data_IF_294465512195
#
_entry.id   IF_294465512195
#
_cell.length_a   1.000
_cell.length_b   1.000
_cell.length_c   1.000
_cell.angle_alpha   90.00
_cell.angle_beta   90.00
_cell.angle_gamma   90.00
#
_symmetry.space_group_name_H-M   'P 1'
#
loop_
_entity.id
_entity.type
_entity.pdbx_description
1 polymer ?
#
# COMPACT_ATOMS: atom_id res chain seq x y z
N UNK A 1 -66.91 -55.92 -13.18
CA UNK A 1 -66.02 -54.93 -12.29
C UNK A 1 -66.22 -53.34 -12.06
N UNK A 2 -66.67 -52.98 -12.64
CA UNK A 2 -67.08 -51.24 -12.69
C UNK A 2 -68.02 -51.20 -11.08
N UNK A 3 -69.18 -52.06 -11.11
CA UNK A 3 -69.85 -52.09 -9.94
C UNK A 3 -69.59 -52.24 -8.14
N UNK A 4 -68.34 -53.16 -8.22
CA UNK A 4 -67.55 -53.64 -7.01
C UNK A 4 -66.72 -52.35 -6.46
N UNK A 5 -66.48 -51.79 -7.56
CA UNK A 5 -65.65 -50.52 -6.74
C UNK A 5 -66.66 -49.35 -6.52
N UNK A 6 -67.93 -49.84 -7.24
CA UNK A 6 -69.24 -48.43 -6.24
C UNK A 6 -69.48 -48.75 -4.94
N UNK A 7 -69.85 -50.14 -4.51
CA UNK A 7 -70.20 -51.00 -3.25
C UNK A 7 -68.94 -50.63 -2.32
N UNK A 8 -67.63 -50.74 -2.85
CA UNK A 8 -66.44 -50.63 -1.44
C UNK A 8 -66.55 -48.91 -1.41
N UNK A 9 -66.84 -48.21 -2.54
CA UNK A 9 -66.61 -46.71 -1.91
C UNK A 9 -67.08 -46.20 -1.55
N UNK A 10 -68.70 -46.94 -1.26
CA UNK A 10 -69.77 -46.85 -0.69
C UNK A 10 -69.76 -46.98 1.00
N UNK A 11 -68.86 -48.38 1.17
CA UNK A 11 -69.08 -48.80 2.37
C UNK A 11 -67.77 -47.87 3.25
N UNK A 12 -66.59 -47.82 2.40
CA UNK A 12 -65.54 -47.22 3.45
C UNK A 12 -65.35 -45.39 2.84
N UNK A 13 -66.12 -44.49 2.38
CA UNK A 13 -66.41 -43.31 2.18
C UNK A 13 -65.53 -42.42 3.20
N UNK A 14 -65.86 -42.53 4.22
CA UNK A 14 -65.59 -41.70 5.26
C UNK A 14 -64.06 -41.86 5.80
N UNK A 15 -63.72 -43.50 5.74
CA UNK A 15 -61.95 -44.14 6.02
C UNK A 15 -60.90 -43.49 4.17
N UNK A 16 -62.01 -43.89 3.25
CA UNK A 16 -61.14 -43.17 1.80
C UNK A 16 -60.74 -41.46 2.36
N UNK A 17 -61.86 -40.86 2.53
CA UNK A 17 -61.66 -39.00 2.75
C UNK A 17 -60.76 -38.97 4.05
N UNK A 18 -60.00 -39.46 4.82
CA UNK A 18 -59.58 -39.59 6.04
C UNK A 18 -58.12 -40.05 5.27
N UNK A 19 -58.02 -40.80 4.42
CA UNK A 19 -56.98 -40.95 3.77
C UNK A 19 -55.98 -40.33 2.71
N UNK A 20 -57.39 -39.87 2.09
CA UNK A 20 -57.07 -38.64 1.03
C UNK A 20 -56.25 -37.86 1.41
N UNK A 21 -57.37 -37.45 2.48
CA UNK A 21 -57.07 -35.85 2.91
C UNK A 21 -55.61 -35.94 3.83
N UNK A 22 -54.96 -37.02 4.34
CA UNK A 22 -53.63 -37.17 4.87
C UNK A 22 -53.08 -37.41 3.67
N UNK A 23 -52.89 -38.09 3.05
CA UNK A 23 -51.85 -37.99 1.45
C UNK A 23 -51.84 -36.48 1.10
N UNK A 24 -52.57 -35.91 0.84
CA UNK A 24 -52.91 -34.81 0.38
C UNK A 24 -52.01 -33.58 1.59
N UNK A 25 -52.10 -33.79 2.33
CA UNK A 25 -51.28 -32.78 3.32
C UNK A 25 -49.94 -33.32 3.31
N UNK A 26 -49.62 -34.75 3.55
CA UNK A 26 -48.45 -35.14 3.49
C UNK A 26 -47.29 -34.97 2.03
N UNK A 27 -48.08 -34.76 1.03
CA UNK A 27 -47.64 -34.33 -0.22
C UNK A 27 -47.39 -32.47 0.24
N UNK A 28 -48.06 -32.20 0.22
CA UNK A 28 -48.00 -30.69 0.77
C UNK A 28 -47.10 -30.52 1.57
N UNK A 29 -46.92 -30.51 2.70
CA UNK A 29 -46.00 -30.59 3.50
C UNK A 29 -44.31 -31.30 2.81
N UNK A 30 -44.05 -32.53 1.92
CA UNK A 30 -42.92 -32.50 1.96
C UNK A 30 -42.64 -31.64 0.74
N UNK A 31 -43.76 -31.34 -0.29
CA UNK A 31 -43.51 -30.18 -1.23
C UNK A 31 -42.78 -28.63 -0.77
N UNK A 32 -43.65 -28.78 0.19
CA UNK A 32 -43.02 -26.70 1.32
C UNK A 32 -41.73 -27.17 1.30
N UNK A 33 -41.39 -28.69 2.84
CA UNK A 33 -40.13 -28.91 3.15
C UNK A 33 -38.92 -28.73 1.83
N UNK A 34 -39.14 -29.76 0.69
CA UNK A 34 -38.30 -29.67 -0.50
C UNK A 34 -37.73 -28.38 -1.17
N UNK A 35 -39.34 -27.94 -1.39
CA UNK A 35 -38.96 -26.35 -2.02
C UNK A 35 -37.80 -25.17 -0.89
N UNK A 36 -38.38 -25.29 0.48
CA UNK A 36 -37.72 -24.51 1.57
C UNK A 36 -36.44 -24.97 1.19
N UNK A 37 -36.24 -26.29 1.72
CA UNK A 37 -34.65 -27.05 1.27
C UNK A 37 -33.62 -26.07 0.06
N UNK A 38 -34.45 -26.44 -1.10
CA UNK A 38 -33.62 -25.65 -2.57
C UNK A 38 -33.76 -23.99 -2.23
N UNK A 39 -34.25 -23.32 -1.50
CA UNK A 39 -34.48 -21.79 -1.68
C UNK A 39 -33.36 -21.97 0.04
N UNK A 40 -33.35 -22.73 0.66
CA UNK A 40 -32.34 -22.23 1.58
C UNK A 40 -30.76 -22.82 0.97
N UNK A 41 -30.69 -23.58 0.27
CA UNK A 41 -29.17 -24.02 -0.42
C UNK A 41 -28.83 -22.81 -1.23
N UNK A 42 -29.75 -22.79 -1.96
CA UNK A 42 -29.56 -21.76 -3.23
C UNK A 42 -29.00 -20.49 -3.01
N UNK A 43 -29.73 -20.06 -1.69
CA UNK A 43 -28.94 -18.63 -0.65
C UNK A 43 -27.97 -19.39 0.15
N UNK A 44 -27.37 -20.32 0.28
CA UNK A 44 -26.39 -20.51 0.85
C UNK A 44 -25.38 -20.58 -0.03
N UNK A 45 -25.66 -20.92 -1.44
CA UNK A 45 -24.39 -20.75 -2.85
C UNK A 45 -24.58 -19.63 -3.22
N UNK A 46 -25.25 -18.64 -3.22
CA UNK A 46 -24.96 -17.56 -3.41
C UNK A 46 -24.11 -16.64 -2.85
N UNK A 47 -24.54 -16.40 -1.43
CA UNK A 47 -23.91 -15.91 0.04
C UNK A 47 -22.24 -16.67 -0.32
N UNK A 48 -21.87 -17.48 -0.29
CA UNK A 48 -20.88 -18.03 -0.53
C UNK A 48 -20.00 -17.53 -1.83
N UNK A 49 -20.45 -18.14 -2.59
CA UNK A 49 -19.83 -17.63 -4.05
C UNK A 49 -19.72 -15.69 -3.86
N UNK A 50 -20.48 -15.37 -3.28
CA UNK A 50 -20.01 -13.59 -3.52
C UNK A 50 -19.29 -13.29 -2.20
N UNK A 51 -18.95 -14.19 -1.53
CA UNK A 51 -18.05 -14.31 -0.47
C UNK A 51 -16.96 -14.68 -0.75
N UNK A 52 -16.84 -15.64 -2.00
CA UNK A 52 -15.49 -16.02 -2.78
C UNK A 52 -14.89 -15.21 -3.36
N UNK A 53 -15.59 -14.08 -4.22
CA UNK A 53 -15.54 -13.31 -5.05
C UNK A 53 -14.82 -12.35 -4.20
N UNK A 54 -14.93 -11.80 -3.33
CA UNK A 54 -14.89 -10.49 -2.56
C UNK A 54 -13.08 -10.93 -2.01
N UNK A 55 -13.06 -12.10 -1.58
CA UNK A 55 -11.72 -12.26 -1.39
C UNK A 55 -10.79 -12.33 -2.38
N UNK A 56 -11.09 -13.17 -3.35
CA UNK A 56 -10.61 -13.56 -4.58
C UNK A 56 -9.83 -11.72 -4.98
N UNK A 57 -10.90 -11.26 -5.32
CA UNK A 57 -10.67 -9.60 -5.88
C UNK A 57 -10.04 -8.57 -4.60
N UNK A 58 -10.39 -8.79 -3.51
CA UNK A 58 -9.13 -8.22 -2.44
C UNK A 58 -7.88 -8.68 -2.76
N UNK A 59 -7.59 -10.40 -2.74
CA UNK A 59 -6.21 -10.70 -2.72
C UNK A 59 -5.34 -10.47 -4.30
N UNK A 60 -6.40 -10.39 -5.45
CA UNK A 60 -6.34 -9.77 -6.39
C UNK A 60 -5.56 -8.87 -6.11
N UNK A 61 -5.61 -7.71 -5.32
CA UNK A 61 -6.00 -6.37 -5.29
C UNK A 61 -4.49 -6.37 -4.33
N UNK A 62 -4.04 -7.19 -3.41
CA UNK A 62 -2.91 -6.93 -2.89
C UNK A 62 -2.06 -7.57 -3.29
N UNK A 63 -2.01 -8.02 -4.39
CA UNK A 63 -1.34 -8.35 -5.22
C UNK A 63 -1.16 -7.42 -6.44
N UNK A 64 -1.75 -6.65 -6.80
CA UNK A 64 -1.09 -5.71 -7.59
C UNK A 64 -0.89 -4.50 -7.36
N UNK A 65 -1.01 -4.25 -5.88
CA UNK A 65 0.10 -3.30 -4.84
C UNK A 65 0.98 -3.49 -4.94
N UNK A 66 1.28 -4.50 -4.73
CA UNK A 66 3.00 -4.79 -4.98
C UNK A 66 3.49 -4.86 -5.97
N UNK A 67 2.64 -5.74 -7.01
CA UNK A 67 3.25 -5.52 -8.26
C UNK A 67 3.68 -3.64 -8.90
N UNK A 68 2.70 -2.98 -8.98
CA UNK A 68 2.48 -1.48 -8.69
C UNK A 68 3.79 -1.18 -8.22
N UNK A 69 4.12 -1.24 -7.15
CA UNK A 69 4.83 -0.87 -5.99
C UNK A 69 6.58 -1.00 -6.79
N UNK A 70 6.65 -2.33 -7.09
CA UNK A 70 7.59 -2.89 -7.54
C UNK A 70 8.06 -1.88 -9.11
N UNK A 71 7.18 -1.71 -9.79
CA UNK A 71 7.47 -1.17 -10.79
C UNK A 71 7.63 0.51 -10.98
N UNK A 72 6.90 1.09 -9.70
CA UNK A 72 7.52 2.30 -9.07
C UNK A 72 8.78 2.49 -8.64
N UNK A 73 9.18 1.90 -8.16
CA UNK A 73 10.67 2.03 -7.40
C UNK A 73 11.48 2.43 -7.76
N UNK A 74 11.71 2.29 -8.85
CA UNK A 74 12.16 3.07 -9.54
C UNK A 74 12.94 4.37 -9.63
N UNK A 75 11.40 4.86 -10.36
CA UNK A 75 11.24 6.14 -10.35
C UNK A 75 11.20 6.94 -8.85
N UNK A 76 10.83 6.10 -7.71
CA UNK A 76 11.53 6.67 -6.47
C UNK A 76 12.75 6.75 -5.72
N UNK A 77 13.33 5.55 -6.00
CA UNK A 77 14.77 5.31 -5.72
C UNK A 77 15.37 6.05 -5.96
N UNK A 78 15.40 6.21 -7.82
CA UNK A 78 16.89 6.78 -8.61
C UNK A 78 16.97 8.19 -8.56
N UNK A 79 16.04 9.12 -8.18
CA UNK A 79 16.08 10.66 -7.86
C UNK A 79 16.70 10.82 -6.45
N UNK A 80 16.24 9.53 -5.54
CA UNK A 80 16.46 9.68 -4.17
C UNK A 80 18.41 9.41 -3.87
N UNK A 81 18.86 8.59 -5.10
CA UNK A 81 20.30 8.07 -4.82
C UNK A 81 21.03 9.36 -5.61
N UNK A 82 20.36 9.91 -6.83
CA UNK A 82 21.52 10.95 -7.59
C UNK A 82 21.41 12.08 -6.55
N UNK A 83 20.23 12.40 -5.76
CA UNK A 83 20.84 13.85 -5.03
C UNK A 83 21.22 13.53 -3.92
N UNK A 84 20.98 12.77 -3.23
CA UNK A 84 21.96 11.94 -1.83
C UNK A 84 23.02 11.18 -2.53
N UNK A 85 23.72 11.42 -2.74
CA UNK A 85 25.18 11.09 -3.88
C UNK A 85 26.68 10.46 -2.38
N UNK A 86 25.99 9.36 -2.12
CA UNK A 86 26.98 8.39 -1.19
C UNK A 86 28.35 8.17 -1.97
N UNK A 87 27.96 7.82 -2.80
CA UNK A 87 29.60 7.29 -3.70
C UNK A 87 30.37 8.23 -4.13
N UNK A 88 29.97 9.44 -4.36
CA UNK A 88 30.65 10.59 -4.56
C UNK A 88 31.46 11.23 -3.30
N UNK A 89 31.03 11.55 -2.19
CA UNK A 89 32.14 11.91 -1.13
C UNK A 89 32.68 10.29 -0.72
N UNK A 90 32.34 9.31 -0.67
CA UNK A 90 33.15 7.98 -0.80
C UNK A 90 34.49 8.11 -1.76
N UNK A 91 34.22 8.31 -3.18
CA UNK A 91 35.16 8.74 -4.01
C UNK A 91 36.06 9.88 -3.73
N UNK A 92 35.54 10.48 -3.20
CA UNK A 92 36.35 11.79 -2.60
C UNK A 92 37.46 11.66 -1.57
N UNK A 93 36.88 10.61 -0.73
CA UNK A 93 38.02 10.67 0.71
C UNK A 93 38.53 9.25 0.22
N UNK A 94 38.58 8.32 -1.06
CA UNK A 94 39.82 7.12 -1.72
C UNK A 94 40.76 8.36 -2.49
N UNK A 95 40.31 9.33 -3.18
CA UNK A 95 41.14 10.33 -4.02
C UNK A 95 42.36 10.85 -2.78
N UNK A 96 41.55 11.93 -1.51
CA UNK A 96 42.19 12.25 -0.63
C UNK A 96 42.85 11.45 0.00
N UNK A 97 42.53 10.06 0.27
CA UNK A 97 43.84 9.18 0.87
C UNK A 97 45.23 9.08 0.14
N UNK A 98 44.84 8.69 -1.65
CA UNK A 98 45.68 8.30 -2.51
C UNK A 98 46.74 9.40 -2.37
N UNK A 99 46.16 11.09 -2.68
CA UNK A 99 46.95 11.77 -2.90
C UNK A 99 48.07 12.26 -1.27
N UNK A 100 47.20 12.01 -0.18
CA UNK A 100 47.94 11.81 1.30
C UNK A 100 49.24 10.82 1.21
N UNK A 101 49.29 9.81 0.34
CA UNK A 101 50.36 8.83 0.07
C UNK A 101 51.40 9.42 -0.74
N UNK A 102 51.42 10.49 -1.57
CA UNK A 102 52.06 10.72 -2.53
C UNK A 102 52.79 11.87 -2.62
N UNK A 103 52.80 12.90 -1.95
CA UNK A 103 53.18 14.44 -2.26
C UNK A 103 52.76 15.50 -0.74
N UNK A 104 54.51 15.40 -0.07
CA UNK A 104 54.39 16.27 1.06
C UNK A 104 53.93 17.89 0.27
N UNK A 105 53.04 18.80 0.98
CA UNK A 105 52.41 19.86 1.02
C UNK A 105 52.21 20.68 -0.22
N UNK A 106 51.35 20.69 -0.73
CA UNK A 106 50.86 22.20 -1.88
C UNK A 106 49.30 21.97 -0.85
N UNK A 107 49.38 23.07 0.24
CA UNK A 107 47.98 23.83 0.61
C UNK A 107 47.38 23.76 -1.10
N UNK A 108 45.88 23.52 -1.42
CA UNK A 108 45.65 24.33 -2.57
C UNK A 108 44.09 24.82 -2.55
N UNK A 109 43.32 25.53 -2.62
CA UNK A 109 41.91 26.23 -2.25
C UNK A 109 40.97 25.13 -2.68
N UNK A 110 40.03 25.19 -2.30
CA UNK A 110 38.37 24.99 -2.23
C UNK A 110 37.90 23.46 -1.68
N UNK A 111 38.48 22.77 -1.26
CA UNK A 111 38.20 21.20 -1.07
C UNK A 111 37.82 20.93 0.45
N UNK A 112 36.83 20.63 1.12
CA UNK A 112 36.26 20.31 1.75
C UNK A 112 37.72 18.99 3.12
N UNK A 113 37.64 18.90 4.30
CA UNK A 113 38.40 18.31 5.01
C UNK A 113 38.27 17.07 4.78
N UNK A 114 38.96 16.00 5.21
CA UNK A 114 38.98 14.51 5.23
C UNK A 114 37.45 14.54 6.41
N UNK A 115 37.85 15.58 7.49
CA UNK A 115 37.04 15.22 8.30
C UNK A 115 35.60 15.49 8.13
N UNK A 116 35.46 16.65 7.85
CA UNK A 116 34.62 17.32 6.93
C UNK A 116 33.67 16.26 5.98
N UNK A 117 34.10 15.61 5.00
CA UNK A 117 33.84 14.72 4.17
C UNK A 117 33.37 13.68 5.15
N UNK A 118 34.11 13.30 5.75
CA UNK A 118 33.35 11.76 6.35
C UNK A 118 32.59 12.27 7.19
N UNK A 119 32.29 13.66 7.90
CA UNK A 119 30.56 14.21 8.95
C UNK A 119 29.52 14.23 8.01
N UNK A 120 29.98 14.67 6.52
CA UNK A 120 28.94 14.60 5.66
C UNK A 120 28.63 12.93 4.79
N UNK A 121 29.20 12.32 4.95
CA UNK A 121 29.28 11.04 4.43
C UNK A 121 28.37 9.84 5.47
N UNK A 122 28.58 10.18 6.96
CA UNK A 122 27.73 9.97 8.33
C UNK A 122 25.86 10.40 7.90
N UNK A 123 26.46 11.60 7.35
CA UNK A 123 24.75 12.46 7.83
C UNK A 123 24.05 12.38 6.31
N UNK A 124 24.82 11.79 5.40
CA UNK A 124 24.02 11.65 4.30
C UNK A 124 23.77 10.18 4.19
N UNK A 125 24.67 9.14 4.10
CA UNK A 125 24.49 7.65 4.27
C UNK A 125 23.20 7.37 5.53
N UNK A 126 22.76 7.79 6.41
CA UNK A 126 21.86 7.72 7.77
C UNK A 126 20.43 8.54 6.45
N UNK A 127 20.47 9.97 6.23
CA UNK A 127 19.94 10.54 5.75
C UNK A 127 19.08 9.59 4.07
N UNK A 128 19.92 9.28 3.26
CA UNK A 128 19.79 8.51 2.26
C UNK A 128 18.60 7.22 2.72
N UNK A 129 19.51 6.01 3.84
CA UNK A 129 18.29 4.93 4.04
C UNK A 129 17.24 5.33 4.93
N UNK A 130 17.15 6.37 5.27
CA UNK A 130 15.85 6.64 5.89
C UNK A 130 15.31 7.50 4.90
N UNK A 131 15.34 7.96 4.23
CA UNK A 131 13.97 8.26 3.11
C UNK A 131 14.09 7.50 2.11
N UNK A 132 14.71 6.07 1.89
CA UNK A 132 14.30 5.22 0.71
C UNK A 132 13.01 4.55 1.66
N UNK A 133 13.43 4.31 3.25
CA UNK A 133 12.30 3.05 3.59
C UNK A 133 11.16 3.77 4.25
N UNK A 134 11.27 4.73 4.27
CA UNK A 134 9.90 6.11 4.37
C UNK A 134 9.88 6.14 3.56
N UNK A 135 10.18 6.99 2.25
CA UNK A 135 9.70 6.37 0.93
C UNK A 135 8.70 5.70 0.53
N UNK A 136 9.38 4.15 0.45
CA UNK A 136 9.06 3.27 0.28
C UNK A 136 7.53 2.72 0.93
N UNK A 137 7.57 3.06 2.35
CA UNK A 137 6.66 2.38 2.75
C UNK A 137 5.33 3.30 2.79
N UNK A 138 5.72 5.05 2.52
CA UNK A 138 4.72 5.64 1.83
C UNK A 138 4.10 5.14 0.76
N UNK A 139 4.57 4.92 -0.31
CA UNK A 139 4.25 4.35 -1.40
C UNK A 139 3.13 3.05 -1.55
N UNK A 140 3.59 1.99 -0.61
CA UNK A 140 3.28 1.01 -0.20
C UNK A 140 1.76 1.41 0.39
N UNK A 141 1.83 2.20 1.55
CA UNK A 141 0.27 2.58 1.97
C UNK A 141 -0.59 3.18 0.79
N UNK A 142 0.45 4.37 0.17
CA UNK A 142 -0.44 4.94 -0.66
C UNK A 142 -1.08 4.02 -1.85
N UNK A 143 -0.20 3.42 -2.68
CA UNK A 143 -1.19 2.37 -3.16
C UNK A 143 -2.18 1.53 -2.84
N UNK A 144 -1.95 1.00 -1.77
CA UNK A 144 -3.14 -0.07 -1.02
C UNK A 144 -4.13 0.82 -0.73
N UNK A 145 -3.79 2.31 -0.45
CA UNK A 145 -5.31 3.13 -0.23
C UNK A 145 -6.03 2.90 -1.34
N UNK A 146 -4.92 3.69 -2.48
CA UNK A 146 -5.72 3.71 -3.94
C UNK A 146 -6.65 2.46 -4.32
N UNK A 147 -5.70 1.38 -4.70
CA UNK A 147 -6.28 0.18 -5.29
C UNK A 147 -7.21 -0.20 -4.89
N UNK A 148 -7.07 -0.35 -3.06
CA UNK A 148 -8.45 -0.87 -2.43
C UNK A 148 -9.64 -0.26 -2.32
N UNK A 149 -9.55 1.32 -2.48
CA UNK A 149 -10.80 2.22 -3.02
C UNK A 149 -11.46 2.29 -4.06
N UNK A 150 -10.20 1.82 -5.27
CA UNK A 150 -10.88 1.87 -6.70
C UNK A 150 -11.84 0.51 -6.95
N UNK A 151 -10.89 -0.63 -6.23
CA UNK A 151 -11.18 -2.08 -6.14
C UNK A 151 -12.77 -2.12 -5.66
N UNK A 152 -12.70 -1.20 -4.33
CA UNK A 152 -14.65 -1.64 -3.86
C UNK A 152 -15.27 -0.95 -4.30
N UNK A 153 -15.12 0.03 -5.29
CA UNK A 153 -16.15 1.15 -5.62
C UNK A 153 -16.26 0.39 -7.37
N UNK A 154 -15.50 -0.06 -7.11
CA UNK A 154 -15.64 -1.37 -8.94
C UNK A 154 -16.29 -2.69 -8.61
N UNK A 155 -16.59 -2.91 -7.40
CA UNK A 155 -17.24 -4.16 -6.52
C UNK A 155 -18.27 -3.95 -6.43
N UNK A 156 -19.21 -2.26 -6.03
CA UNK A 156 -20.21 -2.02 -5.79
C UNK A 156 -20.58 -1.79 -6.98
N UNK A 157 -19.96 -1.08 -7.89
CA UNK A 157 -20.76 -1.15 -9.23
C UNK A 157 -20.93 -2.88 -10.25
N UNK A 158 -20.67 -3.36 -9.72
CA UNK A 158 -20.79 -4.46 -10.40
C UNK A 158 -21.65 -6.01 -10.13
N UNK A 159 -21.84 -5.43 -8.35
CA UNK A 159 -22.92 -5.96 -7.38
C UNK A 159 -23.94 -5.61 -7.68
N UNK A 160 -24.35 -3.68 -7.79
CA UNK A 160 -25.43 -3.54 -8.22
C UNK A 160 -26.02 -4.09 -9.60
N UNK A 161 -25.34 -4.47 -10.49
CA UNK A 161 -25.45 -4.65 -12.10
C UNK A 161 -25.89 -6.02 -11.63
N UNK A 162 -25.75 -7.00 -10.98
CA UNK A 162 -26.29 -8.02 -10.94
C UNK A 162 -27.41 -8.32 -9.86
N UNK A 163 -27.64 -6.88 -8.77
CA UNK A 163 -28.86 -7.09 -8.34
C UNK A 163 -29.76 -7.04 -9.25
N UNK A 164 -29.47 -5.60 -9.86
CA UNK A 164 -30.82 -5.32 -10.92
C UNK A 164 -31.22 -6.34 -11.94
N UNK A 165 -29.93 -6.81 -12.78
CA UNK A 165 -30.34 -8.07 -13.20
C UNK A 165 -31.06 -9.26 -13.02
N UNK A 166 -30.79 -9.80 -11.45
CA UNK A 166 -31.83 -10.84 -10.53
C UNK A 166 -33.32 -10.46 -10.70
N UNK A 167 -33.48 -9.21 -10.34
CA UNK A 167 -34.61 -8.81 -9.55
C UNK A 167 -35.87 -8.52 -10.80
N UNK A 168 -35.15 -8.68 -12.00
CA UNK A 168 -36.32 -8.68 -13.42
C UNK A 168 -36.76 -7.27 -13.24
N UNK A 169 -36.34 -6.64 -12.91
CA UNK A 169 -36.69 -4.53 -13.07
C UNK A 169 -36.82 -4.08 -14.70
N UNK A 170 -37.50 -4.93 -15.04
CA UNK A 170 -38.05 -4.96 -16.75
C UNK A 170 -39.50 -3.02 -16.68
N UNK A 171 -38.04 -2.23 -16.82
CA UNK A 171 -38.57 -0.97 -17.18
C UNK A 171 -37.73 0.55 -16.59
N UNK A 172 -36.70 -0.22 -16.67
CA UNK A 172 -35.42 1.05 -16.05
C UNK A 172 -34.57 0.54 -17.82
N UNK A 173 -35.30 1.96 -18.51
CA UNK A 173 -34.24 1.67 -19.92
C UNK A 173 -32.64 2.65 -18.80
N UNK A 174 -32.19 1.77 -18.57
CA UNK A 174 -30.80 2.52 -17.43
C UNK A 174 -30.03 1.77 -19.05
N UNK A 175 -29.26 2.29 -20.20
CA UNK A 175 -27.88 2.46 -20.69
C UNK A 175 -27.01 1.67 -19.62
N UNK A 176 -26.88 0.79 -18.97
CA UNK A 176 -25.91 0.59 -18.16
C UNK A 176 -24.72 0.08 -19.11
N UNK A 177 -24.96 0.24 -20.09
CA UNK A 177 -23.39 -0.09 -21.25
C UNK A 177 -22.80 1.44 -21.53
N UNK A 178 -23.65 2.93 -21.50
CA UNK A 178 -23.39 3.80 -21.70
C UNK A 178 -22.59 4.17 -19.99
N UNK A 179 -23.62 4.43 -19.09
CA UNK A 179 -23.57 4.87 -17.86
C UNK A 179 -22.62 4.05 -16.75
N UNK A 180 -22.14 2.29 -17.43
CA UNK A 180 -20.73 1.66 -16.72
C UNK A 180 -19.54 1.90 -17.95
N UNK A 181 -19.68 2.34 -18.86
CA UNK A 181 -18.55 3.13 -19.57
C UNK A 181 -18.28 4.01 -19.17
N UNK A 182 -18.63 5.10 -18.66
CA UNK A 182 -18.47 5.87 -17.91
C UNK A 182 -16.83 5.80 -17.85
N UNK A 183 -16.23 6.65 -18.53
CA UNK A 183 -14.75 6.14 -18.71
C UNK A 183 -14.59 6.30 -17.10
N UNK A 184 -12.95 5.90 -16.68
CA UNK A 184 -12.55 5.84 -15.43
C UNK A 184 -12.03 6.94 -15.35
N UNK A 185 -12.59 8.08 -15.52
CA UNK A 185 -11.86 9.55 -15.41
C UNK A 185 -11.34 9.47 -14.36
N UNK A 186 -12.45 9.44 -13.28
CA UNK A 186 -12.05 9.97 -11.71
C UNK A 186 -11.02 8.94 -11.03
N UNK A 187 -10.82 7.99 -11.63
CA UNK A 187 -10.01 6.62 -10.86
C UNK A 187 -8.44 7.03 -11.62
N UNK A 188 -9.06 7.33 -12.83
CA UNK A 188 -7.31 8.02 -14.08
C UNK A 188 -6.57 9.16 -12.97
N UNK A 189 -7.29 10.11 -12.90
CA UNK A 189 -6.84 11.00 -12.05
C UNK A 189 -6.55 10.75 -10.51
N UNK A 190 -7.06 10.05 -10.24
CA UNK A 190 -7.53 9.63 -8.81
C UNK A 190 -5.75 9.08 -8.68
N UNK A 191 -5.35 8.16 -9.63
CA UNK A 191 -3.95 7.21 -9.66
C UNK A 191 -3.12 8.35 -9.88
N UNK A 192 -3.34 9.36 -10.14
CA UNK A 192 -2.03 10.60 -11.21
C UNK A 192 -1.73 10.82 -9.46
N UNK A 193 -2.13 10.91 -8.49
CA UNK A 193 -1.74 11.34 -6.81
C UNK A 193 -0.33 11.17 -6.41
N UNK A 194 -0.12 9.28 -7.14
CA UNK A 194 1.29 8.56 -7.00
C UNK A 194 2.40 9.75 -7.23
N UNK A 195 2.05 10.42 -8.29
CA UNK A 195 3.34 11.42 -9.05
C UNK A 195 3.64 12.09 -7.77
N UNK A 196 3.21 13.16 -6.66
CA UNK A 196 3.24 13.64 -5.99
C UNK A 196 4.41 13.21 -5.19
N UNK A 197 4.55 12.23 -4.77
CA UNK A 197 5.53 11.82 -3.73
C UNK A 197 6.75 11.27 -4.44
N UNK A 198 6.43 10.58 -6.18
CA UNK A 198 7.25 10.31 -6.98
C UNK A 198 8.48 11.33 -7.32
N UNK A 199 7.68 12.67 -7.21
CA UNK A 199 8.68 13.93 -7.71
C UNK A 199 8.86 14.97 -6.76
N UNK A 200 8.09 15.02 -6.05
CA UNK A 200 8.24 16.70 -5.38
C UNK A 200 8.06 15.71 -3.45
N UNK A 201 6.75 15.43 -2.97
CA UNK A 201 6.84 13.85 -1.61
C UNK A 201 8.17 14.23 -0.81
N UNK A 202 8.75 13.13 -2.11
CA UNK A 202 10.37 12.26 -1.30
C UNK A 202 11.24 13.56 -1.15
N UNK A 203 10.84 14.88 -1.48
CA UNK A 203 12.35 16.08 -1.39
C UNK A 203 11.98 16.33 -0.22
N UNK A 204 10.62 16.61 -0.18
CA UNK A 204 10.37 16.93 1.69
C UNK A 204 10.29 16.37 2.90
N UNK A 205 10.29 14.74 2.74
CA UNK A 205 10.67 13.68 3.27
C UNK A 205 12.39 14.12 3.41
N UNK A 206 13.04 13.98 2.30
CA UNK A 206 14.39 13.51 2.88
C UNK A 206 14.97 15.19 3.79
N UNK A 207 13.90 15.88 3.65
CA UNK A 207 14.61 17.46 4.61
C UNK A 207 14.28 16.88 5.71
N UNK A 208 13.06 16.33 6.13
CA UNK A 208 12.38 16.52 7.58
C UNK A 208 13.05 15.20 8.12
N UNK A 209 13.74 13.98 7.22
CA UNK A 209 14.58 12.97 7.97
C UNK A 209 15.90 13.42 7.43
N UNK A 210 16.38 14.57 6.92
CA UNK A 210 17.93 15.21 7.00
C UNK A 210 17.95 15.74 8.50
N UNK A 211 16.80 16.42 9.18
CA UNK A 211 17.22 17.06 10.28
C UNK A 211 16.87 16.00 11.60
N UNK A 212 16.35 15.34 11.18
CA UNK A 212 16.08 14.31 12.47
C UNK A 212 17.49 12.97 12.31
N UNK A 213 18.28 13.03 11.36
CA UNK A 213 19.21 12.22 11.31
C UNK A 213 20.06 13.08 12.01
N UNK A 214 20.18 14.43 11.73
CA UNK A 214 21.29 15.44 12.65
C UNK A 214 21.39 15.30 14.15
N UNK A 215 19.91 15.86 14.70
CA UNK A 215 19.34 15.72 15.83
C UNK A 215 19.79 14.33 16.28
N UNK A 216 19.96 13.47 15.60
CA UNK A 216 20.75 11.98 16.68
C UNK A 216 21.93 12.06 16.64
N UNK A 217 22.38 12.09 15.28
CA UNK A 217 23.87 11.26 14.59
C UNK A 217 24.83 12.82 14.70
N UNK A 218 24.51 13.84 14.93
CA UNK A 218 25.33 14.90 14.70
C UNK A 218 26.36 14.98 15.50
N UNK A 219 25.85 14.45 16.82
CA UNK A 219 27.36 14.73 17.84
C UNK A 219 28.44 13.52 17.94
N UNK A 220 27.84 12.33 17.31
CA UNK A 220 28.47 10.91 18.00
C UNK A 220 29.75 11.15 16.37
N UNK A 221 30.91 10.65 16.91
CA UNK A 221 31.96 10.90 16.19
C UNK A 221 31.81 9.71 15.65
N UNK A 222 33.05 9.45 14.44
CA UNK A 222 33.16 8.56 13.45
C UNK A 222 34.11 7.26 14.32
N UNK A 223 35.40 7.90 14.91
CA UNK A 223 35.64 6.81 15.93
C UNK A 223 35.21 6.22 17.13
N UNK A 224 34.08 6.77 17.15
CA UNK A 224 33.37 5.85 18.67
C UNK A 224 32.93 4.83 17.70
N UNK A 225 33.16 3.61 19.21
CA UNK A 225 33.15 2.23 19.11
C UNK A 225 31.69 1.92 19.41
N UNK A 226 30.97 1.93 18.40
CA UNK A 226 29.32 0.65 18.86
C UNK A 226 29.36 -0.22 18.87
N UNK A 227 28.27 -1.08 19.85
CA UNK A 227 27.86 -2.14 19.45
C UNK A 227 26.52 -1.98 18.36
N UNK A 228 25.80 -3.09 17.83
CA UNK A 228 24.96 -3.25 17.06
C UNK A 228 23.83 -2.63 17.92
N UNK A 229 23.76 -2.62 19.02
CA UNK A 229 22.29 -2.57 20.11
C UNK A 229 22.12 -0.97 19.94
N UNK A 230 23.30 -0.56 20.59
CA UNK A 230 23.29 0.70 20.49
C UNK A 230 23.63 1.33 19.32
N UNK A 231 23.87 1.36 18.16
CA UNK A 231 23.34 1.61 16.84
C UNK A 231 22.36 1.36 16.30
N UNK A 232 21.25 0.17 16.75
CA UNK A 232 20.20 -0.20 16.60
C UNK A 232 19.08 1.03 17.46
N UNK A 233 19.73 1.31 18.48
CA UNK A 233 18.96 2.44 19.68
C UNK A 233 18.94 3.55 19.21
N UNK A 234 19.92 3.81 18.11
CA UNK A 234 20.53 5.76 17.62
C UNK A 234 19.10 5.40 16.61
N UNK A 235 19.21 4.30 15.38
CA UNK A 235 18.60 4.52 14.41
C UNK A 235 16.84 4.33 14.76
N UNK A 236 16.21 3.77 16.04
CA UNK A 236 15.47 3.62 16.49
C UNK A 236 15.05 4.96 17.33
N UNK A 237 15.63 5.75 17.75
CA UNK A 237 15.43 7.44 17.92
C UNK A 237 15.35 8.17 16.54
N UNK A 238 16.00 7.96 15.29
CA UNK A 238 15.81 8.69 14.57
C UNK A 238 14.35 8.41 13.89
N UNK A 239 13.97 6.97 14.00
CA UNK A 239 12.45 6.76 13.36
C UNK A 239 11.53 7.21 14.34
N UNK A 240 11.39 7.43 15.85
CA UNK A 240 10.91 8.18 16.73
C UNK A 240 10.94 9.75 16.19
N UNK A 241 11.47 10.65 15.92
CA UNK A 241 11.54 11.80 15.58
C UNK A 241 11.14 11.79 14.21
N UNK A 242 11.29 11.44 13.57
CA UNK A 242 10.57 11.44 11.96
C UNK A 242 8.83 11.00 11.94
N UNK A 243 8.45 9.59 12.68
CA UNK A 243 7.30 9.07 13.24
C UNK A 243 6.20 10.19 13.91
N UNK A 244 7.11 11.00 14.92
CA UNK A 244 6.39 12.14 15.41
C UNK A 244 6.05 13.32 14.67
N UNK A 245 6.93 13.94 13.64
CA UNK A 245 6.61 14.32 12.91
C UNK A 245 5.87 14.49 11.96
N UNK A 246 5.58 13.21 11.48
CA UNK A 246 4.82 12.25 10.48
C UNK A 246 3.18 12.05 10.91
N UNK A 247 2.89 11.68 11.85
CA UNK A 247 1.86 11.70 13.05
C UNK A 247 0.74 13.25 13.38
N UNK A 248 2.00 14.22 12.94
CA UNK A 248 1.09 15.99 13.83
C UNK A 248 0.84 15.95 11.95
N UNK A 249 0.37 15.09 11.51
CA UNK A 249 -0.22 15.57 9.89
C UNK A 249 0.06 15.70 9.07
N UNK A 250 2.10 15.39 8.99
CA UNK A 250 3.21 15.84 8.03
C UNK A 250 2.99 14.53 6.67
N UNK A 251 2.31 13.40 6.63
CA UNK A 251 2.21 12.72 5.83
C UNK A 251 1.06 13.01 5.45
N UNK A 252 0.29 13.90 5.15
CA UNK A 252 -0.76 14.43 3.76
C UNK A 252 -0.25 15.14 2.85
N UNK A 253 0.88 16.13 3.42
CA UNK A 253 1.67 17.28 2.34
C UNK A 253 2.56 16.08 1.97
N UNK A 254 3.43 15.11 2.83
CA UNK A 254 3.88 14.14 1.36
C UNK A 254 3.40 13.53 0.15
N UNK A 255 2.61 12.92 0.56
CA UNK A 255 1.31 12.33 -0.13
C UNK A 255 0.66 13.16 -1.08
N UNK A 256 0.00 14.03 -0.64
CA UNK A 256 -1.16 14.76 -1.91
C UNK A 256 -0.74 16.62 -1.78
N UNK A 257 -0.72 16.67 -3.12
CA UNK A 257 -0.64 18.09 -3.72
C UNK A 257 -1.42 19.06 -3.02
N UNK A 258 -0.88 20.00 -2.81
CA UNK A 258 -2.02 21.72 -2.56
C UNK A 258 -2.43 21.78 -3.43
N UNK A 259 -3.94 22.48 -3.48
CA UNK A 259 -4.54 22.65 -4.76
C UNK A 259 -4.19 23.20 -5.90
N UNK A 260 -3.01 24.02 -5.27
CA UNK A 260 -2.40 24.98 -6.73
C UNK A 260 -1.89 23.94 -7.67
N UNK A 261 -0.76 22.86 -6.97
CA UNK A 261 0.30 21.96 -7.55
C UNK A 261 -0.59 20.86 -8.47
N UNK A 262 -2.22 20.99 -7.96
CA UNK A 262 -2.69 19.38 -8.56
C UNK A 262 -3.27 19.61 -9.65
N UNK A 263 -3.05 20.93 -10.35
CA UNK A 263 -3.42 21.23 -11.31
C UNK A 263 -2.35 20.76 -12.68
N UNK A 264 -1.16 20.99 -11.73
CA UNK A 264 0.05 20.99 -12.77
C UNK A 264 0.54 19.34 -12.58
N UNK A 265 0.09 18.69 -11.49
CA UNK A 265 0.37 16.87 -10.99
C UNK A 265 -0.49 16.20 -12.33
N UNK A 266 -1.85 16.52 -12.76
CA UNK A 266 -2.96 15.97 -13.79
C UNK A 266 -2.28 16.42 -14.85
N UNK A 267 -1.62 17.68 -15.31
CA UNK A 267 -0.89 17.83 -16.53
C UNK A 267 0.05 17.13 -16.98
N UNK A 268 1.34 16.49 -15.91
CA UNK A 268 2.14 15.81 -15.95
C UNK A 268 1.73 14.14 -16.41
N UNK A 269 0.54 14.11 -15.78
CA UNK A 269 0.40 12.52 -15.79
C UNK A 269 -0.86 12.30 -16.81
N UNK A 270 -1.62 13.14 -17.58
CA UNK A 270 -2.45 12.80 -18.42
C UNK A 270 -2.73 13.60 -19.79
N UNK A 271 -3.30 13.41 -20.78
CA UNK A 271 -3.13 13.74 -21.64
C UNK A 271 -4.33 15.10 -21.98
N UNK A 272 -4.03 15.91 -22.63
CA UNK A 272 -4.98 17.47 -23.45
C UNK A 272 -6.25 16.88 -23.20
N UNK A 273 -6.43 15.82 -24.16
CA UNK A 273 -7.80 15.17 -24.34
C UNK A 273 -8.47 14.83 -23.02
N UNK A 274 -8.12 14.34 -22.40
CA UNK A 274 -8.35 13.77 -21.09
C UNK A 274 -8.58 14.89 -20.17
N UNK A 275 -8.07 15.39 -19.85
CA UNK A 275 -7.81 17.12 -19.21
C UNK A 275 -9.02 17.82 -19.61
N UNK A 276 -9.22 17.75 -21.04
CA UNK A 276 -10.97 18.76 -21.34
C UNK A 276 -11.79 18.00 -21.02
N UNK A 277 -12.12 16.69 -21.03
CA UNK A 277 -12.91 15.32 -20.77
C UNK A 277 -13.17 15.52 -19.35
N UNK A 278 -12.38 15.69 -18.31
CA UNK A 278 -12.58 15.30 -16.76
C UNK A 278 -13.30 17.43 -16.39
N UNK A 279 -12.44 18.10 -17.08
CA UNK A 279 -13.08 19.70 -16.79
C UNK A 279 -14.46 19.89 -17.26
N UNK A 280 -15.08 19.46 -18.48
CA UNK A 280 -16.21 19.58 -18.84
C UNK A 280 -17.68 18.52 -18.25
N UNK A 281 -16.74 17.40 -17.53
CA UNK A 281 -17.73 16.87 -16.61
C UNK A 281 -17.75 17.32 -15.34
N UNK A 282 -18.75 17.83 -14.75
CA UNK A 282 -18.79 18.01 -12.99
C UNK A 282 -18.71 16.92 -12.44
N UNK A 283 -19.56 15.85 -12.64
CA UNK A 283 -20.13 14.63 -11.83
C UNK A 283 -18.06 14.02 -11.49
N UNK A 284 -17.31 14.03 -12.76
CA UNK A 284 -16.49 13.38 -12.81
C UNK A 284 -15.40 13.83 -11.71
N UNK A 285 -15.37 15.36 -11.78
CA UNK A 285 -14.50 16.53 -11.03
C UNK A 285 -15.47 15.71 -9.43
N UNK A 286 -16.37 15.99 -8.99
CA UNK A 286 -16.88 15.88 -7.11
C UNK A 286 -16.58 14.04 -7.36
N UNK A 287 -17.03 13.31 -8.09
CA UNK A 287 -16.32 11.68 -7.71
C UNK A 287 -14.64 11.65 -7.57
N UNK A 288 -13.44 12.51 -8.36
CA UNK A 288 -12.40 12.51 -8.03
C UNK A 288 -11.99 13.20 -7.35
N UNK A 289 -12.67 14.42 -6.39
CA UNK A 289 -12.29 15.09 -4.76
C UNK A 289 -13.05 13.85 -3.69
N UNK A 290 -14.23 13.42 -4.15
CA UNK A 290 -14.77 12.17 -3.52
C UNK A 290 -13.75 11.29 -2.83
N UNK A 291 -13.14 10.43 -3.65
CA UNK A 291 -11.72 9.68 -3.77
C UNK A 291 -10.31 10.25 -3.16
N UNK A 292 -9.93 11.51 -3.44
CA UNK A 292 -9.32 12.34 -2.92
C UNK A 292 -9.26 12.56 -1.21
N UNK A 293 -10.41 12.88 -1.10
CA UNK A 293 -11.10 13.29 0.27
C UNK A 293 -11.33 11.60 1.10
N UNK A 294 -11.55 10.81 0.56
CA UNK A 294 -11.39 9.60 1.63
C UNK A 294 -9.77 9.25 1.23
N UNK A 295 -9.37 8.89 0.74
CA UNK A 295 -8.27 9.27 0.74
C UNK A 295 -7.28 9.80 1.98
N UNK A 296 -7.23 11.29 1.81
CA UNK A 296 -7.02 12.06 2.88
C UNK A 296 -7.80 11.70 4.24
N UNK A 297 -8.48 11.08 4.33
CA UNK A 297 -9.26 10.65 5.81
C UNK A 297 -8.64 9.60 6.35
N UNK A 298 -8.58 8.84 5.10
CA UNK A 298 -7.73 7.76 5.84
C UNK A 298 -6.05 7.77 6.42
N UNK A 299 -5.24 8.64 5.68
CA UNK A 299 -3.83 9.45 5.55
C UNK A 299 -4.06 10.08 7.07
N UNK A 300 -5.38 10.87 7.42
CA UNK A 300 -4.87 11.37 8.72
C UNK A 300 -5.29 10.49 9.97
N UNK A 301 -5.97 9.45 9.88
CA UNK A 301 -6.34 8.81 10.93
C UNK A 301 -6.25 7.23 11.12
N UNK A 302 -5.62 6.44 9.86
CA UNK A 302 -5.46 5.36 10.33
C UNK A 302 -4.06 4.75 10.00
N UNK A 303 -2.90 5.88 8.89
CA UNK A 303 -2.16 5.62 8.91
C UNK A 303 -0.65 5.67 9.10
N UNK A 304 -0.71 6.74 10.41
CA UNK A 304 0.89 6.81 10.87
C UNK A 304 0.86 5.68 11.30
N UNK A 305 0.61 4.86 12.31
CA UNK A 305 1.16 3.63 13.13
C UNK A 305 1.52 2.24 11.82
N UNK A 306 0.64 2.76 10.67
CA UNK A 306 1.10 1.59 9.56
C UNK A 306 2.41 1.83 8.65
N UNK A 307 2.39 3.05 8.66
CA UNK A 307 3.82 3.82 8.32
C UNK A 307 5.05 3.31 9.16
N UNK A 308 4.54 3.41 10.30
CA UNK A 308 6.08 3.18 11.67
C UNK A 308 6.27 1.77 11.43
N UNK A 309 5.26 0.87 11.61
CA UNK A 309 5.37 -0.41 11.52
C UNK A 309 5.70 -1.19 10.36
N UNK A 310 5.95 -0.45 9.09
CA UNK A 310 6.71 -1.13 7.94
C UNK A 310 7.72 -0.47 7.81
N UNK A 311 7.95 1.01 8.01
CA UNK A 311 9.54 1.80 8.14
C UNK A 311 10.37 0.83 9.37
N UNK A 312 9.37 0.30 10.67
CA UNK A 312 10.27 -0.60 11.85
C UNK A 312 11.15 -2.05 11.21
N UNK A 313 9.84 -2.59 10.28
CA UNK A 313 10.05 -4.12 9.57
C UNK A 313 11.27 -3.77 8.63
N UNK A 314 11.19 -3.09 7.82
CA UNK A 314 12.09 -2.51 6.52
C UNK A 314 14.02 -2.06 7.52
N UNK A 315 13.70 -1.25 8.17
CA UNK A 315 15.22 -0.92 9.26
C UNK A 315 15.59 -2.04 10.10
N UNK A 316 14.83 -2.51 10.78
CA UNK A 316 15.17 -4.17 11.44
C UNK A 316 15.75 -5.28 10.12
N UNK A 317 15.28 -5.66 9.14
CA UNK A 317 15.67 -6.08 7.99
C UNK A 317 17.07 -5.81 7.40
N UNK A 318 17.18 -4.68 7.23
CA UNK A 318 18.84 -3.87 7.27
C UNK A 318 19.70 -3.80 7.95
N UNK A 319 19.73 -3.38 9.16
CA UNK A 319 20.07 -3.58 10.52
C UNK A 319 20.57 -4.98 10.75
N UNK A 320 19.80 -5.94 10.83
CA UNK A 320 19.96 -7.57 10.96
C UNK A 320 20.89 -7.94 9.86
N UNK A 321 20.72 -7.81 8.37
CA UNK A 321 21.95 -7.81 7.30
C UNK A 321 22.61 -7.41 7.64
N UNK A 322 22.78 -5.99 8.24
CA UNK A 322 24.42 -5.64 8.63
C UNK A 322 25.13 -6.08 9.97
N UNK A 323 24.39 -6.89 11.02
CA UNK A 323 24.85 -7.48 11.97
C UNK A 323 25.61 -8.98 11.42
N UNK A 324 25.13 -9.60 10.45
CA UNK A 324 25.27 -10.60 10.28
C UNK A 324 26.68 -10.44 9.07
N UNK A 325 26.79 -9.76 8.41
CA UNK A 325 28.00 -8.95 7.91
C UNK A 325 28.90 -9.14 8.65
N UNK A 326 28.57 -8.01 10.05
CA UNK A 326 29.98 -7.74 10.81
C UNK A 326 30.59 -9.07 11.96
N UNK A 327 29.18 -9.37 12.16
CA UNK A 327 29.50 -11.17 12.74
C UNK A 327 30.64 -11.74 11.97
N UNK A 328 30.84 -12.17 11.03
CA UNK A 328 31.68 -12.87 10.22
C UNK A 328 33.43 -11.59 10.29
N UNK A 329 33.19 -10.83 10.56
CA UNK A 329 34.51 -10.24 10.77
C UNK A 329 34.93 -9.85 12.23
N UNK A 330 34.94 -11.04 13.25
CA UNK A 330 35.15 -11.20 14.50
C UNK A 330 35.84 -9.97 15.38
N UNK A 331 35.44 -8.47 15.37
CA UNK A 331 35.59 -7.49 15.45
C UNK A 331 34.24 -6.80 16.39
N UNK A 332 34.07 -6.88 17.43
CA UNK A 332 32.71 -6.07 18.04
C UNK A 332 33.51 -5.74 19.53
N UNK A 333 33.45 -4.06 19.65
CA UNK A 333 32.75 -3.05 19.11
C UNK A 333 33.13 -2.87 18.07
N UNK A 334 32.02 -1.93 16.89
CA UNK A 334 32.72 -1.48 15.52
C UNK A 334 32.89 -0.09 15.40
N UNK A 335 34.08 0.18 14.82
CA UNK A 335 34.00 1.84 14.66
C UNK A 335 32.48 2.27 13.85
N UNK A 336 32.15 3.42 14.28
CA UNK A 336 30.76 4.15 13.46
C UNK A 336 31.00 3.88 12.01
N UNK A 337 32.28 4.66 11.48
CA UNK A 337 32.48 4.41 10.20
C UNK A 337 32.13 2.82 9.63
N UNK A 338 32.46 1.62 10.26
CA UNK A 338 32.57 0.43 9.76
C UNK A 338 30.96 0.02 9.54
N UNK A 339 30.59 0.56 10.67
CA UNK A 339 28.93 -0.16 10.82
C UNK A 339 28.24 0.68 9.20
N UNK A 340 28.57 2.27 9.27
CA UNK A 340 27.52 3.10 8.01
C UNK A 340 28.17 2.35 6.52
N UNK A 341 29.18 1.89 6.66
CA UNK A 341 30.06 1.17 5.06
C UNK A 341 28.93 0.37 5.07
N UNK A 342 29.17 -0.85 6.04
CA UNK A 342 28.35 -2.24 6.32
C UNK A 342 26.65 -1.90 5.75
N UNK A 343 26.76 -1.04 6.69
CA UNK A 343 24.75 -0.46 6.24
C UNK A 343 24.25 -0.41 4.71
N UNK A 344 25.45 0.94 5.05
CA UNK A 344 25.40 1.42 2.98
C UNK A 344 24.95 0.55 2.24
N UNK A 345 26.05 -0.78 2.04
CA UNK A 345 25.99 -2.22 1.12
C UNK A 345 24.92 -2.99 1.48
N UNK A 346 24.15 -2.88 2.74
CA UNK A 346 23.07 -3.66 2.80
C UNK A 346 21.36 -3.06 2.59
N UNK A 347 21.62 -1.24 2.65
CA UNK A 347 21.03 -0.90 2.24
C UNK A 347 20.63 -0.70 0.50
N UNK A 348 21.97 -1.28 -0.35
CA UNK A 348 21.27 -1.62 -1.97
C UNK A 348 20.09 -2.73 -2.03
N UNK A 349 19.72 -3.48 -1.10
CA UNK A 349 18.64 -4.86 -1.70
C UNK A 349 17.15 -3.41 -1.33
N UNK A 350 16.91 -2.36 -0.75
CA UNK A 350 16.05 -1.59 -0.94
C UNK A 350 15.45 -0.75 -2.52
N UNK A 351 16.61 -0.70 -2.74
CA UNK A 351 16.84 -0.38 -4.54
C UNK A 351 16.58 -1.63 -5.18
N UNK A 352 15.99 -2.70 -5.27
CA UNK A 352 15.88 -3.47 -6.00
C UNK A 352 14.87 -4.26 -6.16
N UNK A 353 14.03 -3.52 -7.33
CA UNK A 353 12.63 -4.05 -7.84
C UNK A 353 12.47 -5.41 -8.20
N UNK A 354 12.82 -6.53 -7.00
CA UNK A 354 12.45 -8.02 -7.49
C UNK A 354 11.22 -8.23 -6.53
N UNK A 355 10.26 -9.02 -7.12
CA UNK A 355 9.71 -10.14 -5.83
C UNK A 355 10.83 -10.68 -5.45
N UNK A 356 11.79 -11.36 -5.53
CA UNK A 356 12.49 -11.95 -4.76
C UNK A 356 13.03 -10.94 -3.74
N UNK A 357 12.72 -10.21 -3.42
CA UNK A 357 13.68 -9.14 -2.23
C UNK A 357 12.65 -9.73 -1.01
N UNK A 358 13.50 -10.03 -0.43
CA UNK A 358 13.19 -10.13 0.95
C UNK A 358 12.39 -9.22 1.77
N UNK A 359 13.51 -7.90 2.05
CA UNK A 359 12.92 -7.00 2.56
C UNK A 359 12.13 -6.30 2.50
N UNK A 360 11.68 -6.11 0.99
CA UNK A 360 10.27 -5.43 0.18
C UNK A 360 9.09 -6.55 0.32
N UNK A 361 9.21 -7.17 0.55
CA UNK A 361 8.43 -8.01 0.66
C UNK A 361 7.93 -8.56 2.12
N UNK A 362 8.52 -8.36 3.05
CA UNK A 362 8.59 -8.59 4.19
C UNK A 362 7.67 -7.00 5.22
N UNK A 363 8.15 -5.66 4.17
CA UNK A 363 7.69 -4.72 4.70
C UNK A 363 6.02 -4.30 4.17
N UNK A 364 5.58 -5.55 2.79
CA UNK A 364 4.32 -5.08 2.02
C UNK A 364 3.44 -6.34 2.73
N UNK A 365 4.13 -6.97 4.24
CA UNK A 365 3.48 -8.47 4.74
C UNK A 365 3.17 -7.80 5.96
N UNK A 366 2.98 -7.12 6.14
CA UNK A 366 2.74 -6.81 7.98
C UNK A 366 1.09 -6.48 8.39
N UNK A 367 0.57 -7.31 9.00
CA UNK A 367 -0.68 -7.53 9.28
C UNK A 367 -1.19 -6.13 9.71
N UNK A 368 -0.52 -5.34 10.26
CA UNK A 368 -1.34 -3.60 9.84
C UNK A 368 -1.80 -3.08 8.77
N UNK A 369 -0.92 -3.68 7.73
CA UNK A 369 -1.33 -3.07 5.90
C UNK A 369 -2.10 -4.02 5.69
N UNK A 370 -2.51 -5.19 5.86
CA UNK A 370 -3.40 -6.14 5.23
C UNK A 370 -5.27 -5.73 6.29
N UNK A 371 -4.81 -5.15 7.42
CA UNK A 371 -6.23 -4.36 8.52
C UNK A 371 -6.26 -3.49 7.67
N UNK A 372 -5.54 -2.60 7.32
CA UNK A 372 -5.60 -0.89 6.91
C UNK A 372 -6.61 -1.53 5.44
N UNK A 373 -6.03 -2.22 4.80
CA UNK A 373 -6.23 -2.56 3.38
C UNK A 373 -7.94 -3.29 3.66
N UNK A 374 -8.29 -3.82 4.36
CA UNK A 374 -9.47 -4.71 4.63
C UNK A 374 -10.27 -3.45 5.12
N UNK A 375 -9.90 -2.96 6.02
CA UNK A 375 -10.78 -1.62 6.46
C UNK A 375 -11.40 -1.07 5.42
N UNK A 376 -10.73 -0.37 4.35
CA UNK A 376 -10.82 0.24 3.33
C UNK A 376 -11.79 -0.25 2.53
N UNK A 377 -11.50 -1.68 2.37
CA UNK A 377 -12.15 -2.36 1.17
C UNK A 377 -13.52 -2.67 1.54
N UNK A 378 -13.57 -2.82 2.92
CA UNK A 378 -15.00 -3.41 3.91
C UNK A 378 -15.79 -2.09 4.21
N UNK A 379 -15.51 -0.80 3.98
CA UNK A 379 -16.06 0.40 4.44
C UNK A 379 -17.49 1.18 3.75
N UNK A 380 -18.68 0.52 3.24
CA UNK A 380 -19.84 0.51 2.37
C UNK A 380 -20.55 2.02 2.79
N UNK A 381 -19.72 2.72 3.89
CA UNK A 381 -20.35 3.94 4.23
C UNK A 381 -20.03 4.91 2.99
N UNK A 382 -21.06 5.16 2.14
CA UNK A 382 -21.76 6.08 0.73
C UNK A 382 -21.17 7.40 1.27
#
# INVERSE_FOLDING_TARGET
>A
MFQYFRDIAKRHKSKLLVTSGLALLSYLATYYLSKKVTEFQDRLKEENATRELIKKRFSQTQKDCYMTFLSFLPMLVDPIYNDINVEEITRELRQAKAKSETTIQTDDLSGKTKAELWEELKIKSLTRFFTLVYGEALMIVLLHLQLNIISRKSYLKTALKLAILQEGIEGIDFDVEEDFLEKDLPEQAFLSFSWWLLNRGWIDLKNLVGDSVVDVFGDIDLREELNMDEFSGLCANVQKSIDGKLMEGGIVGLLLPNKEMESEMLEKTNSPEFLETLQSNENSKEATEKLVNELKSYLLNSCGNVVSEIVMTGVSAVLYGTSEALEQRKSSPWKTALLLATMSSQQEKLARATVENDVLSEMNTITALDDLSASVYSNFTV
#
